data_IF_898603799011
#
_entry.id   IF_898603799011
#
_cell.length_a   1.000
_cell.length_b   1.000
_cell.length_c   1.000
_cell.angle_alpha   90.00
_cell.angle_beta   90.00
_cell.angle_gamma   90.00
#
_symmetry.space_group_name_H-M   'P 1'
#
loop_
_entity.id
_entity.type
_entity.pdbx_description
1 polymer ?
#
# COMPACT_ATOMS: atom_id res chain seq x y z
N UNK A 1 9.59 3.80 13.91
CA UNK A 1 10.34 3.69 13.32
C UNK A 1 9.90 2.81 12.44
N UNK A 2 10.31 2.70 10.78
CA UNK A 2 10.05 2.08 9.70
C UNK A 2 11.10 1.37 9.52
N UNK A 3 11.10 -0.27 8.99
CA UNK A 3 12.33 -1.02 8.26
C UNK A 3 11.69 -1.39 7.34
N UNK A 4 12.06 -1.23 6.64
CA UNK A 4 12.42 -2.08 4.92
C UNK A 4 12.76 -3.18 4.64
N UNK A 5 11.95 -4.20 4.15
CA UNK A 5 12.37 -5.99 4.05
C UNK A 5 11.96 -5.98 2.41
N UNK A 6 13.29 -6.13 1.68
CA UNK A 6 13.00 -6.42 0.06
C UNK A 6 11.70 -7.51 0.02
N UNK A 7 11.77 -8.38 0.96
CA UNK A 7 10.76 -9.40 0.58
C UNK A 7 9.25 -9.34 0.67
N UNK A 8 8.43 -9.17 -0.75
CA UNK A 8 7.22 -8.60 -1.61
C UNK A 8 5.80 -9.86 -0.15
N UNK A 9 5.49 -8.92 0.43
CA UNK A 9 3.96 -9.32 1.11
C UNK A 9 3.32 -10.65 0.50
N UNK A 10 2.89 -10.58 -0.94
CA UNK A 10 2.77 -11.83 -1.92
C UNK A 10 3.45 -11.52 -3.34
N UNK A 11 3.46 -12.88 -3.58
CA UNK A 11 4.13 -13.21 -5.12
C UNK A 11 3.32 -12.87 -5.81
N UNK A 12 3.20 -11.50 -6.52
CA UNK A 12 2.73 -10.71 -7.50
C UNK A 12 3.42 -10.82 -8.81
N UNK A 13 3.77 -12.13 -9.67
CA UNK A 13 4.50 -12.41 -10.94
C UNK A 13 3.30 -12.56 -12.00
N UNK A 14 3.41 -11.44 -12.57
CA UNK A 14 2.49 -11.91 -14.06
C UNK A 14 2.92 -13.37 -14.49
N UNK A 15 2.14 -13.73 -15.48
CA UNK A 15 2.55 -15.36 -16.53
C UNK A 15 3.05 -13.96 -18.01
N UNK A 16 2.75 -12.79 -18.49
CA UNK A 16 2.80 -12.35 -19.60
C UNK A 16 2.75 -10.85 -19.94
N UNK A 17 3.10 -10.25 -20.25
CA UNK A 17 2.88 -8.65 -20.54
C UNK A 17 1.48 -8.34 -20.83
N UNK A 18 1.31 -7.22 -20.23
CA UNK A 18 -0.37 -6.63 -20.60
C UNK A 18 0.33 -5.22 -20.32
N UNK A 19 0.18 -3.97 -21.02
CA UNK A 19 0.45 -2.51 -20.89
C UNK A 19 -1.15 -1.58 -20.62
N UNK A 20 -2.46 -2.39 -20.99
CA UNK A 20 -3.97 -2.00 -20.68
C UNK A 20 -3.76 -2.68 -19.47
N UNK A 21 -3.79 -3.82 -18.95
CA UNK A 21 -3.91 -3.95 -17.39
C UNK A 21 -2.80 -3.20 -16.78
N UNK A 22 -1.46 -2.73 -17.20
CA UNK A 22 -0.51 -2.16 -16.03
C UNK A 22 -1.25 -0.76 -16.04
N UNK A 23 -1.64 0.16 -17.16
CA UNK A 23 -2.27 1.42 -17.35
C UNK A 23 -3.71 1.42 -15.90
N UNK A 24 -4.58 0.72 -16.00
CA UNK A 24 -5.50 0.29 -15.09
C UNK A 24 -4.98 0.18 -13.95
N UNK A 25 -3.78 -0.62 -13.33
CA UNK A 25 -3.60 -0.69 -12.41
C UNK A 25 -2.80 0.73 -11.42
N UNK A 26 -2.65 1.51 -12.26
CA UNK A 26 -1.82 2.65 -11.75
C UNK A 26 -3.08 3.40 -11.20
N UNK A 27 -4.18 3.59 -11.64
CA UNK A 27 -5.64 4.25 -10.69
C UNK A 27 -5.76 3.69 -9.79
N UNK A 28 -5.36 2.22 -9.17
CA UNK A 28 -5.57 1.92 -8.00
C UNK A 28 -4.35 1.95 -7.23
N UNK A 29 -3.44 2.02 -7.69
CA UNK A 29 -2.10 2.92 -6.88
C UNK A 29 -2.20 3.63 -7.04
N UNK A 30 -2.59 4.60 -7.77
CA UNK A 30 -2.94 6.20 -7.20
C UNK A 30 -3.42 7.04 -7.65
N UNK A 31 -4.72 6.37 -7.92
CA UNK A 31 -6.10 7.07 -8.29
C UNK A 31 -6.48 7.77 -6.81
N UNK A 32 -7.51 8.61 -7.08
CA UNK A 32 -8.54 9.02 -5.63
C UNK A 32 -8.86 7.91 -4.37
N UNK A 33 -9.21 6.91 -4.87
CA UNK A 33 -8.73 5.84 -3.85
C UNK A 33 -7.93 4.45 -3.78
N UNK A 34 -6.77 5.11 -4.65
CA UNK A 34 -5.93 4.00 -4.75
C UNK A 34 -4.96 3.85 -2.96
N UNK A 35 -4.63 2.79 -3.48
CA UNK A 35 -3.63 2.27 -2.15
C UNK A 35 -2.31 2.89 -1.21
N UNK A 36 -2.21 4.52 -1.95
CA UNK A 36 -1.53 5.07 -1.74
C UNK A 36 -2.14 6.19 -1.06
N UNK A 37 -3.57 6.25 -1.21
CA UNK A 37 -4.19 7.20 -0.66
C UNK A 37 -4.87 6.75 0.75
N UNK A 38 -5.00 5.19 0.72
CA UNK A 38 -5.69 5.21 1.97
C UNK A 38 -4.54 4.93 2.76
N UNK A 39 -3.12 4.62 2.63
CA UNK A 39 -2.01 4.15 3.42
C UNK A 39 -1.62 5.40 4.06
N UNK A 40 -1.64 6.34 3.52
CA UNK A 40 -1.50 7.91 3.46
C UNK A 40 -2.61 8.30 4.80
N UNK A 41 -4.12 7.97 4.54
CA UNK A 41 -5.02 8.47 4.98
C UNK A 41 -5.02 7.76 7.30
N UNK A 42 -4.83 6.88 6.97
CA UNK A 42 -4.21 5.68 8.17
C UNK A 42 -3.69 6.34 8.62
N UNK A 43 -2.00 6.47 8.33
CA UNK A 43 -0.70 7.00 8.62
C UNK A 43 -1.20 8.44 9.57
N UNK A 44 -1.38 9.47 8.50
CA UNK A 44 -1.84 10.59 9.09
C UNK A 44 -3.29 10.42 10.74
N UNK A 45 -3.98 9.86 10.06
CA UNK A 45 -4.62 9.41 11.66
C UNK A 45 -3.93 8.99 12.45
N UNK A 46 -3.27 8.01 12.82
CA UNK A 46 -2.67 7.25 13.49
C UNK A 46 -1.70 8.16 14.55
N UNK A 47 -0.83 9.73 13.39
CA UNK A 47 -0.17 10.04 13.77
C UNK A 47 -0.54 11.72 14.61
N UNK A 48 -1.62 11.44 13.89
CA UNK A 48 -2.67 13.09 14.91
C UNK A 48 -3.62 12.51 16.18
N UNK A 49 -3.97 11.25 15.91
CA UNK A 49 -4.91 10.26 16.87
C UNK A 49 -4.23 10.90 18.64
N UNK A 50 -4.93 11.77 19.34
CA UNK A 50 -5.01 11.74 20.29
C UNK A 50 -5.88 10.98 21.77
N UNK A 51 -6.80 9.88 21.07
CA UNK A 51 -7.15 8.98 21.51
C UNK A 51 -6.52 7.94 22.53
N UNK A 52 -7.46 6.79 23.09
CA UNK A 52 -6.68 5.68 23.52
C UNK A 52 -5.15 4.76 22.70
N UNK A 53 -4.19 4.43 23.08
CA UNK A 53 -3.29 4.34 22.50
C UNK A 53 -3.35 2.54 20.99
N UNK A 54 -4.72 1.75 21.68
CA UNK A 54 -5.21 0.93 20.90
C UNK A 54 -5.55 1.31 19.59
N UNK A 55 -6.33 2.14 19.59
CA UNK A 55 -6.80 2.64 18.05
C UNK A 55 -5.58 2.95 17.01
N UNK A 56 -4.56 3.94 17.88
CA UNK A 56 -3.53 4.37 17.15
C UNK A 56 -3.05 3.45 16.62
N UNK A 57 -2.49 2.27 17.53
CA UNK A 57 -1.64 1.04 16.86
C UNK A 57 -2.38 0.29 16.15
N UNK A 58 -3.37 0.01 15.97
CA UNK A 58 -4.24 -0.60 15.05
C UNK A 58 -3.94 0.82 14.20
N UNK A 59 -4.33 1.38 13.82
CA UNK A 59 -4.57 2.78 12.63
C UNK A 59 -3.17 2.58 12.08
N UNK A 60 -2.07 2.57 12.74
CA UNK A 60 -0.47 2.47 12.58
C UNK A 60 -0.25 1.26 11.54
N UNK A 61 -0.79 0.04 12.66
CA UNK A 61 -0.72 -1.39 11.71
C UNK A 61 -1.63 -1.33 10.44
N UNK A 62 -2.25 -1.39 9.75
CA UNK A 62 -2.94 -0.91 8.63
C UNK A 62 -2.49 0.13 8.11
N UNK A 63 -2.20 1.47 8.14
CA UNK A 63 -1.21 1.72 7.35
C UNK A 63 0.20 1.41 7.05
N UNK A 64 0.89 0.62 7.63
CA UNK A 64 2.06 -0.25 7.46
C UNK A 64 2.01 -1.77 6.56
N UNK A 65 0.74 -1.66 6.58
CA UNK A 65 0.27 -3.63 5.80
C UNK A 65 0.21 -2.62 4.23
N UNK A 66 -0.35 -1.64 4.08
CA UNK A 66 -1.02 -0.81 3.18
C UNK A 66 0.10 -0.41 1.93
N UNK A 67 1.04 0.13 3.29
CA UNK A 67 2.28 0.00 2.54
C UNK A 67 3.45 -0.77 1.64
N UNK A 68 3.01 -1.83 2.24
CA UNK A 68 3.58 -3.39 1.88
C UNK A 68 2.64 -3.99 0.66
N UNK A 69 1.11 -3.63 0.58
CA UNK A 69 0.18 -3.94 -0.45
C UNK A 69 0.86 -3.12 -1.75
N UNK A 70 0.24 -1.70 -1.61
CA UNK A 70 0.74 -0.81 -2.82
C UNK A 70 3.10 -1.01 -3.34
N UNK A 71 3.49 -1.86 -2.30
CA UNK A 71 4.93 -2.63 -2.94
C UNK A 71 4.72 -3.55 -3.91
N UNK A 72 3.54 -4.32 -3.69
CA UNK A 72 2.75 -5.92 -4.30
C UNK A 72 2.39 -5.57 -5.04
N UNK A 73 1.69 -4.20 -5.18
CA UNK A 73 1.01 -4.24 -6.49
C UNK A 73 2.45 -3.61 -7.66
N UNK A 74 2.99 -2.01 -7.24
CA UNK A 74 4.16 -1.71 -7.88
C UNK A 74 5.23 -2.93 -8.54
N UNK A 75 5.29 -3.79 -7.82
CA UNK A 75 6.30 -4.65 -8.30
C UNK A 75 6.05 -5.80 -9.62
N UNK A 76 4.54 -5.74 -9.63
CA UNK A 76 3.96 -6.43 -10.71
C UNK A 76 4.46 -5.81 -12.14
N UNK A 77 5.65 -6.58 -12.88
CA UNK A 77 5.85 -6.22 -14.15
C UNK A 77 4.77 -5.81 -14.75
N UNK A 78 4.88 -5.09 -15.40
CA UNK A 78 3.77 -3.94 -16.40
C UNK A 78 4.48 -4.52 -18.20
N UNK A 79 5.42 -5.18 -18.30
CA UNK A 79 6.61 -5.48 -19.54
C UNK A 79 6.15 -6.87 -19.87
#
# INVERSE_FOLDING_TARGET
>A
MFFHVKELQYKAKPTQPDPVYAKKLQEVLGGQYGEISVMMQYLFQGWNCRGEQKYRDMLLDIGTEESRRTRTSSSRPCY
#
